data_IF_220206257939
#
_entry.id   IF_220206257939
#
_cell.length_a   1.000
_cell.length_b   1.000
_cell.length_c   1.000
_cell.angle_alpha   90.00
_cell.angle_beta   90.00
_cell.angle_gamma   90.00
#
_symmetry.space_group_name_H-M   'P 1'
#
loop_
_entity.id
_entity.type
_entity.pdbx_description
1 polymer ?
#
# COMPACT_ATOMS: atom_id res chain seq x y z
N UNK A 1 -47.27 74.83 48.82
CA UNK A 1 -48.22 75.32 49.68
C UNK A 1 -48.62 75.31 50.90
N UNK A 2 -49.70 76.23 51.40
CA UNK A 2 -49.84 75.55 53.08
C UNK A 2 -51.15 75.95 53.05
N UNK A 3 -51.94 74.83 53.79
CA UNK A 3 -53.20 74.88 54.04
C UNK A 3 -53.62 75.94 55.15
N UNK A 4 -54.13 76.85 55.38
CA UNK A 4 -54.73 77.91 56.28
C UNK A 4 -56.49 77.46 56.92
N UNK A 5 -56.04 77.09 58.15
CA UNK A 5 -57.58 76.42 58.73
C UNK A 5 -57.56 77.75 59.65
N UNK A 6 -58.65 78.12 59.94
CA UNK A 6 -59.14 79.74 60.24
C UNK A 6 -59.91 79.56 61.46
N UNK A 7 -59.82 79.38 62.70
CA UNK A 7 -60.90 78.87 63.74
C UNK A 7 -61.31 80.05 64.77
N UNK A 8 -62.43 80.28 64.21
CA UNK A 8 -63.75 81.49 64.66
C UNK A 8 -64.47 81.28 66.09
N UNK A 9 -63.94 81.89 66.97
CA UNK A 9 -65.40 81.64 67.80
C UNK A 9 -65.93 83.06 68.00
N UNK A 10 -67.32 82.81 68.57
CA UNK A 10 -68.24 84.23 68.54
C UNK A 10 -68.15 84.45 70.05
N UNK A 11 -67.55 85.69 69.92
CA UNK A 11 -67.56 86.50 71.66
C UNK A 11 -69.10 87.70 71.35
N UNK A 12 -69.69 87.57 72.52
CA UNK A 12 -70.10 88.81 72.95
C UNK A 12 -69.57 90.43 72.92
N UNK A 13 -69.72 90.79 72.02
CA UNK A 13 -68.96 92.46 72.52
C UNK A 13 -69.87 93.14 73.19
N UNK A 14 -69.44 94.31 73.57
CA UNK A 14 -69.87 95.04 74.86
C UNK A 14 -71.50 95.74 74.26
N UNK A 15 -71.42 95.73 73.15
CA UNK A 15 -73.68 95.97 72.80
C UNK A 15 -74.31 94.79 72.42
N UNK A 16 -73.97 93.87 73.26
CA UNK A 16 -74.77 92.62 72.74
C UNK A 16 -75.10 91.97 72.09
N UNK A 17 -73.79 91.82 70.80
CA UNK A 17 -74.10 91.22 69.79
C UNK A 17 -72.84 90.52 69.32
N UNK A 18 -73.22 88.92 68.93
CA UNK A 18 -72.29 88.56 68.75
C UNK A 18 -71.34 88.77 67.25
N UNK A 19 -70.05 89.00 67.82
CA UNK A 19 -69.19 88.86 66.40
C UNK A 19 -68.24 88.09 66.53
N UNK A 20 -67.80 87.37 65.08
CA UNK A 20 -66.97 86.48 65.07
C UNK A 20 -65.80 87.11 65.27
N UNK A 21 -64.89 86.75 66.05
CA UNK A 21 -63.49 86.54 66.27
C UNK A 21 -62.34 85.22 65.77
N UNK A 22 -61.75 85.95 65.23
CA UNK A 22 -60.54 84.57 64.52
C UNK A 22 -59.85 84.29 65.59
N UNK A 23 -59.72 83.07 66.53
CA UNK A 23 -58.87 82.80 67.56
C UNK A 23 -57.47 82.56 67.21
N UNK A 24 -57.32 81.41 66.03
CA UNK A 24 -55.61 81.01 65.35
C UNK A 24 -56.04 80.57 64.06
N UNK A 25 -54.80 80.91 63.41
CA UNK A 25 -54.40 81.00 62.07
C UNK A 25 -52.93 79.80 62.06
N UNK A 26 -53.67 78.82 61.94
CA UNK A 26 -52.85 77.58 61.38
C UNK A 26 -52.36 77.13 60.38
N UNK A 27 -51.14 77.34 60.27
CA UNK A 27 -50.59 77.40 58.25
C UNK A 27 -49.62 75.62 58.95
N UNK A 28 -50.24 74.95 57.80
CA UNK A 28 -49.81 73.97 57.61
C UNK A 28 -49.37 73.40 56.10
N UNK A 29 -48.16 72.58 56.35
CA UNK A 29 -47.67 72.19 55.01
C UNK A 29 -48.44 71.03 53.97
N UNK A 30 -48.76 70.86 53.03
CA UNK A 30 -49.30 69.75 52.39
C UNK A 30 -48.10 68.90 52.36
N UNK A 31 -48.50 67.54 52.87
CA UNK A 31 -47.06 66.42 52.40
C UNK A 31 -47.53 65.92 51.61
N UNK A 32 -47.24 65.26 50.36
CA UNK A 32 -48.23 64.38 49.49
C UNK A 32 -46.64 63.34 49.35
N UNK A 33 -46.74 61.93 49.15
CA UNK A 33 -46.97 60.93 49.14
C UNK A 33 -45.41 60.69 48.27
N UNK A 34 -44.24 60.25 48.12
CA UNK A 34 -43.08 60.11 47.64
C UNK A 34 -43.50 59.53 46.11
N UNK A 35 -42.76 60.11 45.28
CA UNK A 35 -42.84 59.48 44.01
C UNK A 35 -42.34 58.09 43.46
N UNK A 36 -43.48 57.28 43.51
CA UNK A 36 -43.26 55.92 43.01
C UNK A 36 -43.16 55.35 41.34
N UNK A 37 -42.20 54.89 41.02
CA UNK A 37 -41.61 54.13 39.85
C UNK A 37 -42.28 53.32 39.69
N UNK A 38 -43.02 52.27 38.98
CA UNK A 38 -43.10 51.47 38.17
C UNK A 38 -42.69 50.71 37.24
N UNK A 39 -41.61 49.88 36.81
CA UNK A 39 -41.48 49.08 35.87
C UNK A 39 -41.74 47.69 35.60
N UNK A 40 -42.80 47.72 34.13
CA UNK A 40 -42.64 45.87 34.08
C UNK A 40 -42.36 45.86 32.66
N UNK A 41 -41.42 45.04 32.45
CA UNK A 41 -40.70 44.24 30.96
C UNK A 41 -41.60 43.26 30.58
N UNK A 42 -42.53 43.66 29.63
CA UNK A 42 -43.16 42.40 28.53
C UNK A 42 -41.95 41.11 28.46
N UNK A 43 -41.72 40.25 28.53
CA UNK A 43 -41.05 38.99 28.45
C UNK A 43 -40.94 38.47 26.85
N UNK A 44 -41.92 38.75 26.39
CA UNK A 44 -42.08 38.27 24.89
C UNK A 44 -41.83 39.06 23.74
N UNK A 45 -42.32 40.71 24.03
CA UNK A 45 -41.62 41.81 23.07
C UNK A 45 -40.40 42.72 23.71
N UNK A 46 -40.10 42.43 24.84
CA UNK A 46 -38.72 42.77 25.05
C UNK A 46 -38.66 44.34 25.30
N UNK A 47 -40.40 45.02 25.58
CA UNK A 47 -40.73 46.14 25.84
C UNK A 47 -40.80 46.42 26.90
N UNK A 48 -40.72 47.35 27.75
CA UNK A 48 -40.38 47.58 29.51
C UNK A 48 -41.73 49.26 29.56
N UNK A 49 -42.95 49.06 29.92
CA UNK A 49 -43.38 50.39 30.77
C UNK A 49 -43.37 50.83 31.82
N UNK A 50 -42.47 51.72 31.44
CA UNK A 50 -42.60 52.53 33.15
C UNK A 50 -43.40 53.50 33.34
N UNK A 51 -43.94 53.05 34.57
CA UNK A 51 -45.15 54.39 34.74
C UNK A 51 -44.66 55.26 36.25
N UNK A 52 -44.36 56.28 35.93
CA UNK A 52 -43.71 57.48 37.10
C UNK A 52 -44.35 58.08 37.78
N UNK A 53 -45.45 58.46 39.07
CA UNK A 53 -46.15 59.02 39.65
C UNK A 53 -45.92 59.83 40.21
N UNK A 54 -45.70 60.92 39.65
CA UNK A 54 -45.18 62.51 40.35
C UNK A 54 -46.06 63.02 41.12
N UNK A 55 -46.61 63.11 42.43
CA UNK A 55 -47.08 64.34 43.15
C UNK A 55 -46.96 65.42 42.70
N UNK A 56 -47.70 66.32 42.35
CA UNK A 56 -48.32 67.76 42.13
C UNK A 56 -49.72 67.54 42.95
N UNK A 57 -49.24 69.51 43.51
CA UNK A 57 -49.95 70.32 44.76
C UNK A 57 -50.87 70.78 43.69
N UNK A 58 -51.72 70.50 43.38
CA UNK A 58 -52.93 71.38 42.70
C UNK A 58 -54.28 71.94 43.84
N UNK A 59 -54.27 73.04 44.10
CA UNK A 59 -55.41 73.13 44.68
C UNK A 59 -55.46 73.06 46.28
N UNK A 60 -54.36 72.66 46.65
CA UNK A 60 -54.15 72.37 48.06
C UNK A 60 -54.48 70.66 48.59
N UNK A 61 -54.77 69.98 47.29
CA UNK A 61 -54.73 68.68 46.94
C UNK A 61 -53.98 68.01 46.37
N UNK A 62 -53.25 67.10 47.25
CA UNK A 62 -51.81 66.10 46.36
C UNK A 62 -52.62 65.20 45.60
N UNK A 63 -52.42 65.58 44.28
CA UNK A 63 -53.02 64.96 42.69
C UNK A 63 -51.21 64.24 42.60
N UNK A 64 -51.82 63.09 41.22
CA UNK A 64 -50.97 62.04 40.92
C UNK A 64 -50.79 62.54 39.64
N UNK A 65 -49.41 62.90 38.87
CA UNK A 65 -49.15 63.68 37.71
C UNK A 65 -48.80 61.63 37.25
N UNK A 66 -49.42 61.32 36.58
CA UNK A 66 -48.82 59.83 35.24
C UNK A 66 -48.06 59.95 34.28
N UNK A 67 -46.63 59.60 34.62
CA UNK A 67 -45.66 59.99 33.09
C UNK A 67 -45.55 58.59 32.91
N UNK A 68 -45.85 57.67 31.59
CA UNK A 68 -46.11 56.38 31.03
C UNK A 68 -44.99 56.78 29.99
N UNK A 69 -43.78 55.84 29.82
CA UNK A 69 -42.77 55.62 28.57
C UNK A 69 -42.29 54.57 28.37
N UNK A 70 -42.22 53.99 27.08
CA UNK A 70 -41.90 52.88 26.62
C UNK A 70 -39.94 52.82 26.72
N UNK A 71 -39.71 51.78 26.76
CA UNK A 71 -37.88 51.38 26.97
C UNK A 71 -37.86 49.90 26.76
N UNK A 72 -36.93 49.54 25.70
CA UNK A 72 -36.53 47.76 25.55
C UNK A 72 -35.56 47.53 27.08
N UNK A 73 -36.16 46.31 27.40
CA UNK A 73 -35.74 45.72 28.14
C UNK A 73 -34.94 44.09 27.55
N UNK A 74 -35.22 43.82 26.37
CA UNK A 74 -34.34 42.86 25.94
C UNK A 74 -33.79 43.39 24.74
N UNK A 75 -32.91 42.81 24.27
CA UNK A 75 -32.41 43.19 22.77
C UNK A 75 -32.16 41.59 21.98
N UNK A 76 -32.10 41.45 20.92
CA UNK A 76 -31.53 40.17 19.96
C UNK A 76 -30.62 39.43 20.86
N UNK A 77 -30.66 38.30 21.15
CA UNK A 77 -29.64 37.63 21.94
C UNK A 77 -28.41 36.71 20.85
N UNK A 78 -29.30 36.70 19.51
CA UNK A 78 -28.70 36.02 18.59
C UNK A 78 -27.23 36.71 17.98
N UNK A 79 -25.95 35.92 18.10
CA UNK A 79 -24.83 36.43 17.45
C UNK A 79 -24.30 36.22 16.12
N UNK A 80 -24.31 37.52 15.02
CA UNK A 80 -24.27 37.33 14.05
C UNK A 80 -22.28 37.40 13.92
N UNK A 81 -21.94 36.73 13.21
CA UNK A 81 -20.66 36.63 12.21
C UNK A 81 -20.21 37.96 11.52
N UNK A 82 -18.75 38.38 12.13
CA UNK A 82 -18.75 39.73 11.49
C UNK A 82 -17.30 39.15 10.78
N UNK A 83 -16.09 38.33 11.60
CA UNK A 83 -14.72 38.30 10.81
C UNK A 83 -14.15 36.98 11.54
N UNK A 84 -13.33 36.42 10.94
CA UNK A 84 -12.24 35.25 11.46
C UNK A 84 -10.77 35.98 10.75
N UNK A 85 -10.05 35.58 11.76
CA UNK A 85 -8.69 36.00 11.65
C UNK A 85 -7.68 34.71 11.35
N UNK A 86 -6.74 35.21 10.06
CA UNK A 86 -6.08 33.70 9.71
C UNK A 86 -5.48 32.74 11.19
N UNK A 87 -5.32 31.24 11.03
CA UNK A 87 -4.84 30.85 12.19
C UNK A 87 -3.29 31.34 11.95
N UNK A 88 -2.95 31.33 13.56
CA UNK A 88 -1.73 31.83 14.43
C UNK A 88 -0.75 30.66 13.71
N UNK A 89 0.45 31.09 14.80
CA UNK A 89 1.44 29.94 14.74
C UNK A 89 1.17 29.40 15.53
N UNK A 90 0.86 29.74 16.71
CA UNK A 90 -0.02 28.86 17.75
C UNK A 90 -1.07 28.43 17.51
N UNK A 91 -1.52 27.52 16.43
CA UNK A 91 -2.84 27.44 15.97
C UNK A 91 -3.98 27.92 16.54
N UNK A 92 -3.76 29.16 16.61
CA UNK A 92 -5.38 30.11 16.79
C UNK A 92 -5.95 30.67 16.22
N UNK A 93 -7.45 31.05 16.09
CA UNK A 93 -7.64 31.83 14.98
C UNK A 93 -8.82 32.62 15.99
N UNK A 94 -9.33 33.74 15.78
CA UNK A 94 -10.32 34.47 16.56
C UNK A 94 -11.40 35.07 15.47
N UNK A 95 -12.51 34.18 16.28
CA UNK A 95 -13.69 34.83 15.89
C UNK A 95 -14.63 35.82 16.37
N UNK A 96 -14.67 37.17 15.57
CA UNK A 96 -15.78 37.87 16.07
C UNK A 96 -17.03 38.02 15.70
N UNK A 97 -17.63 37.94 16.78
CA UNK A 97 -19.03 37.60 16.68
C UNK A 97 -19.69 39.00 17.12
N UNK A 98 -20.88 39.45 16.62
CA UNK A 98 -21.78 40.88 16.98
C UNK A 98 -23.39 40.43 17.93
N UNK A 99 -23.19 40.56 18.70
CA UNK A 99 -24.82 40.76 19.68
C UNK A 99 -24.85 42.34 19.59
N UNK A 100 -26.60 41.83 19.89
CA UNK A 100 -26.85 43.67 20.58
C UNK A 100 -27.00 43.51 22.50
N UNK A 101 -26.62 44.38 22.69
CA UNK A 101 -26.72 44.71 24.18
C UNK A 101 -27.49 46.03 24.89
N UNK A 102 -28.27 45.62 25.77
CA UNK A 102 -28.76 46.68 26.78
C UNK A 102 -28.25 48.14 26.86
N UNK A 103 -28.00 49.25 26.58
CA UNK A 103 -27.70 50.20 27.28
C UNK A 103 -28.66 50.52 28.75
N UNK A 104 -28.05 51.74 29.50
CA UNK A 104 -28.98 51.92 30.51
C UNK A 104 -30.31 52.55 30.12
N UNK A 105 -29.99 53.78 28.65
CA UNK A 105 -31.14 54.24 28.68
C UNK A 105 -32.39 53.38 27.46
N UNK A 106 -32.11 51.88 27.63
CA UNK A 106 -32.72 51.03 26.79
C UNK A 106 -32.77 51.33 25.69
N UNK A 107 -31.84 51.32 25.35
CA UNK A 107 -31.50 51.55 23.44
C UNK A 107 -30.48 49.83 23.46
N UNK A 108 -30.69 49.17 22.51
CA UNK A 108 -29.63 48.38 22.06
C UNK A 108 -28.69 48.66 21.17
N UNK A 109 -27.26 48.51 21.63
CA UNK A 109 -26.58 48.63 20.59
C UNK A 109 -25.24 47.46 20.74
N UNK A 110 -24.66 47.71 19.53
CA UNK A 110 -23.70 46.37 18.93
C UNK A 110 -22.69 45.97 19.63
N UNK A 111 -22.61 45.41 20.40
CA UNK A 111 -21.41 44.71 21.07
C UNK A 111 -20.37 43.32 20.53
N UNK A 112 -19.32 44.11 20.09
CA UNK A 112 -18.41 42.46 19.84
C UNK A 112 -17.82 41.80 20.76
N UNK A 113 -18.14 40.51 20.08
CA UNK A 113 -17.64 39.77 21.36
C UNK A 113 -16.66 38.76 20.41
N UNK A 114 -15.19 38.52 21.13
CA UNK A 114 -14.16 37.64 20.14
C UNK A 114 -14.10 36.37 20.88
N UNK A 115 -14.39 35.35 20.38
CA UNK A 115 -13.94 34.02 20.76
C UNK A 115 -12.64 33.53 20.11
N UNK A 116 -11.64 32.82 21.15
CA UNK A 116 -10.61 32.23 20.69
C UNK A 116 -10.78 30.59 20.67
N UNK A 117 -10.81 30.28 18.84
CA UNK A 117 -11.05 28.86 18.74
C UNK A 117 -9.53 28.18 18.29
N UNK A 118 -9.64 27.12 18.65
CA UNK A 118 -8.23 26.06 17.94
C UNK A 118 -8.63 25.94 16.29
N UNK A 119 -7.23 26.12 15.21
CA UNK A 119 -7.39 25.65 13.71
C UNK A 119 -6.65 24.78 13.20
N UNK A 120 -5.83 24.09 14.09
CA UNK A 120 -5.22 23.29 13.72
C UNK A 120 -4.81 22.32 14.94
N UNK A 121 -4.83 20.92 14.51
CA UNK A 121 -4.16 19.85 15.41
C UNK A 121 -2.77 19.31 15.77
N UNK A 122 -2.60 18.55 16.69
CA UNK A 122 -1.13 18.23 16.96
C UNK A 122 -0.58 17.18 15.57
N UNK A 123 0.28 17.44 15.56
CA UNK A 123 0.83 16.19 13.99
C UNK A 123 0.46 14.77 14.58
N UNK A 124 0.36 13.73 13.78
CA UNK A 124 0.12 12.84 13.88
C UNK A 124 1.30 12.14 14.95
N UNK A 125 1.01 11.23 15.83
CA UNK A 125 2.19 10.55 16.71
C UNK A 125 2.16 9.18 16.65
N UNK A 126 2.72 8.71 16.66
CA UNK A 126 3.21 6.97 16.55
C UNK A 126 3.10 6.69 18.28
N UNK A 127 2.07 6.40 18.72
CA UNK A 127 1.68 5.87 20.29
C UNK A 127 1.80 4.36 20.57
N UNK A 128 1.96 3.52 19.78
CA UNK A 128 2.39 2.17 19.62
C UNK A 128 3.73 1.48 18.72
N UNK A 129 4.51 0.70 18.94
CA UNK A 129 4.48 -0.46 18.00
C UNK A 129 4.45 -1.86 18.77
N UNK A 130 3.99 -2.41 17.51
CA UNK A 130 4.58 -3.80 18.06
C UNK A 130 4.79 -5.14 17.42
N UNK A 131 5.02 -6.36 17.72
CA UNK A 131 5.30 -7.13 17.14
C UNK A 131 5.13 -8.53 17.33
N UNK A 132 4.23 -9.10 16.93
CA UNK A 132 3.88 -10.94 16.94
C UNK A 132 5.08 -11.25 16.25
N UNK A 133 5.83 -12.05 17.42
CA UNK A 133 6.98 -12.61 16.65
C UNK A 133 6.54 -14.04 16.16
N UNK A 134 5.64 -14.88 16.10
CA UNK A 134 4.76 -15.74 15.47
C UNK A 134 4.42 -15.46 14.67
N UNK A 135 3.76 -14.80 14.25
CA UNK A 135 2.91 -14.69 13.00
C UNK A 135 4.40 -13.17 12.14
N UNK A 136 5.04 -13.13 13.00
CA UNK A 136 6.15 -12.05 12.17
C UNK A 136 5.15 -10.67 11.75
N UNK A 137 4.04 -10.56 12.80
CA UNK A 137 3.69 -9.34 11.74
C UNK A 137 3.77 -8.03 12.65
N UNK A 138 4.10 -7.32 12.31
CA UNK A 138 4.70 -5.96 12.74
C UNK A 138 3.16 -4.87 12.81
N UNK A 139 2.73 -4.36 13.95
CA UNK A 139 1.64 -2.91 13.72
C UNK A 139 2.21 -1.75 14.40
N UNK A 140 2.01 -0.86 13.80
CA UNK A 140 2.22 0.64 14.24
C UNK A 140 0.99 1.08 14.35
N UNK A 141 0.45 1.70 15.70
CA UNK A 141 -0.66 2.69 16.08
C UNK A 141 -0.37 3.61 16.24
N UNK A 142 -0.82 4.20 14.77
CA UNK A 142 -0.72 6.32 14.82
C UNK A 142 -1.81 7.15 15.42
N UNK A 143 -1.48 7.88 16.07
CA UNK A 143 -2.83 8.97 16.92
C UNK A 143 -2.83 9.78 16.07
N UNK A 144 -3.92 10.16 15.47
CA UNK A 144 -3.81 11.13 14.08
C UNK A 144 -5.15 11.92 15.37
N UNK A 145 -5.48 13.35 14.83
CA UNK A 145 -6.37 14.21 15.46
C UNK A 145 -7.33 15.03 14.51
N UNK A 146 -8.15 15.04 14.72
CA UNK A 146 -9.42 15.65 13.91
C UNK A 146 -9.90 16.81 14.21
N UNK A 147 -9.98 17.93 13.64
CA UNK A 147 -10.71 19.32 14.09
C UNK A 147 -12.21 19.09 14.15
N UNK A 148 -12.88 19.47 15.11
CA UNK A 148 -14.26 19.52 14.87
C UNK A 148 -14.90 20.68 15.73
N UNK A 149 -15.68 20.97 15.27
CA UNK A 149 -16.00 22.75 15.91
C UNK A 149 -14.95 23.24 16.95
N UNK A 150 -14.02 23.19 16.67
CA UNK A 150 -12.25 24.10 17.10
C UNK A 150 -11.93 23.00 17.96
N UNK A 151 -12.12 22.13 18.18
CA UNK A 151 -11.72 21.01 19.18
C UNK A 151 -10.91 19.65 18.25
N UNK A 152 -9.80 19.27 19.27
CA UNK A 152 -8.79 18.07 18.55
C UNK A 152 -9.39 16.96 19.06
N UNK A 153 -9.82 16.14 18.35
CA UNK A 153 -10.55 14.30 18.54
C UNK A 153 -9.33 13.90 18.35
N UNK A 154 -8.84 13.50 19.02
CA UNK A 154 -7.63 11.98 18.70
C UNK A 154 -8.54 10.79 18.09
N UNK A 155 -7.65 10.21 17.01
CA UNK A 155 -8.30 9.07 15.95
C UNK A 155 -7.30 8.23 15.94
N UNK A 156 -7.19 6.77 16.43
CA UNK A 156 -6.44 5.86 16.76
C UNK A 156 -6.03 4.64 15.16
N UNK A 157 -5.17 4.82 14.34
CA UNK A 157 -5.08 4.50 13.18
C UNK A 157 -3.85 3.58 13.08
N UNK A 158 -4.35 2.57 13.37
CA UNK A 158 -3.26 0.82 13.67
C UNK A 158 -3.07 -0.08 12.02
N UNK A 159 -1.71 0.27 11.55
CA UNK A 159 -1.51 -0.43 10.15
C UNK A 159 -0.66 -1.56 10.84
N UNK A 160 -1.09 -3.07 10.21
CA UNK A 160 -0.35 -4.46 10.02
C UNK A 160 0.63 -4.09 9.03
N UNK A 161 1.30 -4.97 9.20
CA UNK A 161 2.08 -5.24 7.91
C UNK A 161 3.00 -6.50 8.27
N UNK A 162 3.02 -7.81 7.78
CA UNK A 162 3.56 -9.23 7.68
C UNK A 162 5.09 -8.87 6.83
N UNK A 163 6.22 -9.23 8.05
CA UNK A 163 7.66 -9.35 7.64
C UNK A 163 7.65 -10.91 6.74
N UNK A 164 8.33 -10.24 5.36
CA UNK A 164 8.18 -11.03 4.27
C UNK A 164 9.81 -11.41 4.08
N UNK A 165 10.87 -12.46 4.18
CA UNK A 165 12.57 -12.09 4.01
C UNK A 165 12.58 -12.37 2.62
N UNK A 166 13.43 -12.46 1.95
CA UNK A 166 13.93 -13.02 0.85
C UNK A 166 14.27 -14.30 0.77
N UNK A 167 13.79 -15.32 -0.52
CA UNK A 167 14.08 -16.48 -0.81
C UNK A 167 15.16 -16.93 -0.77
N UNK A 168 15.90 -15.53 -1.40
CA UNK A 168 17.37 -16.19 -2.15
C UNK A 168 18.04 -16.87 -0.98
N UNK A 169 18.29 -17.83 -1.61
CA UNK A 169 19.50 -18.77 -1.02
C UNK A 169 21.05 -18.86 -2.03
N UNK A 170 22.00 -18.40 -0.92
CA UNK A 170 23.25 -18.56 -1.71
C UNK A 170 23.93 -19.87 -1.52
N UNK A 171 24.63 -20.30 -1.99
CA UNK A 171 25.00 -21.76 -1.89
C UNK A 171 26.84 -21.52 -2.07
N UNK A 172 27.63 -21.23 -1.62
CA UNK A 172 28.95 -21.42 -2.09
C UNK A 172 29.67 -22.71 -1.55
N UNK A 173 30.44 -22.95 -2.51
CA UNK A 173 30.54 -24.78 -2.73
C UNK A 173 32.49 -24.37 -3.00
N UNK A 174 32.79 -25.21 -1.59
CA UNK A 174 34.15 -24.99 -1.69
C UNK A 174 34.75 -26.46 -1.59
N UNK A 175 35.73 -26.53 -2.10
CA UNK A 175 36.32 -28.07 -2.15
C UNK A 175 38.12 -27.67 -1.24
N UNK A 176 37.93 -28.87 -0.13
CA UNK A 176 38.44 -29.00 1.08
C UNK A 176 39.71 -29.73 0.44
N UNK A 177 40.74 -30.22 1.11
CA UNK A 177 41.94 -30.84 0.65
C UNK A 177 41.73 -32.27 1.14
N UNK A 178 40.82 -32.21 2.18
CA UNK A 178 40.12 -33.66 2.74
C UNK A 178 39.45 -34.45 2.30
N UNK A 179 39.09 -34.08 1.16
CA UNK A 179 38.38 -34.94 0.29
C UNK A 179 36.67 -34.71 0.40
N UNK A 180 36.14 -33.61 1.18
CA UNK A 180 35.14 -32.94 1.23
C UNK A 180 34.68 -31.36 0.52
N UNK A 181 33.70 -31.71 0.55
CA UNK A 181 32.54 -30.63 -0.17
C UNK A 181 32.36 -29.71 0.73
N UNK A 182 32.70 -28.54 1.12
CA UNK A 182 31.76 -27.64 2.48
C UNK A 182 30.72 -26.89 1.45
N UNK A 183 29.51 -26.99 1.62
CA UNK A 183 28.64 -25.86 1.18
C UNK A 183 28.33 -24.98 2.23
N UNK A 184 28.17 -23.96 2.21
CA UNK A 184 28.26 -22.59 2.29
C UNK A 184 26.74 -22.31 2.23
N UNK A 185 25.69 -22.47 3.39
CA UNK A 185 24.79 -22.03 2.45
C UNK A 185 23.60 -20.63 3.48
N UNK A 186 23.56 -19.50 2.49
CA UNK A 186 23.41 -18.20 3.28
C UNK A 186 21.99 -17.82 2.83
N UNK A 187 20.94 -17.93 3.62
CA UNK A 187 19.48 -17.10 3.21
C UNK A 187 19.39 -16.56 4.88
N UNK A 188 18.08 -15.82 4.15
CA UNK A 188 17.81 -14.80 5.33
C UNK A 188 16.85 -15.51 5.73
N UNK A 189 16.47 -15.77 7.28
CA UNK A 189 15.28 -16.86 7.96
C UNK A 189 15.16 -15.23 8.70
N UNK A 190 13.60 -15.68 8.60
CA UNK A 190 12.14 -14.96 9.51
C UNK A 190 12.71 -14.81 11.27
N UNK A 191 12.80 -14.15 11.82
CA UNK A 191 13.30 -14.08 13.60
C UNK A 191 12.77 -12.80 13.80
N UNK A 192 11.42 -13.00 14.48
CA UNK A 192 10.11 -12.37 15.25
C UNK A 192 9.98 -11.33 13.71
N UNK A 193 9.91 -10.14 13.94
CA UNK A 193 9.19 -9.19 12.27
C UNK A 193 10.30 -8.49 11.76
N UNK A 194 11.75 -9.46 11.79
CA UNK A 194 12.92 -8.81 11.24
C UNK A 194 13.57 -10.27 10.68
N UNK A 195 13.82 -9.64 9.18
CA UNK A 195 14.95 -10.95 8.26
C UNK A 195 16.37 -10.83 8.96
N UNK A 196 17.01 -11.74 9.39
CA UNK A 196 18.26 -11.84 9.51
C UNK A 196 18.96 -13.26 8.84
N UNK A 197 20.51 -12.48 8.10
CA UNK A 197 20.97 -13.92 7.64
C UNK A 197 21.46 -14.69 8.33
N UNK A 198 21.25 -16.20 7.85
CA UNK A 198 21.93 -17.10 8.68
C UNK A 198 22.58 -17.75 7.74
N UNK A 199 24.16 -18.16 7.89
CA UNK A 199 24.59 -19.31 7.20
C UNK A 199 24.65 -20.59 7.70
N UNK A 200 24.39 -22.17 6.92
CA UNK A 200 24.93 -22.79 7.44
C UNK A 200 25.52 -23.84 6.56
N UNK A 201 26.44 -24.47 7.33
CA UNK A 201 27.65 -25.20 6.90
C UNK A 201 26.83 -26.76 6.99
N UNK A 202 27.59 -27.32 5.60
CA UNK A 202 26.78 -28.72 5.69
C UNK A 202 28.41 -29.28 4.67
N UNK A 203 29.09 -30.55 5.07
CA UNK A 203 29.81 -31.28 4.26
C UNK A 203 29.43 -32.61 3.53
N UNK A 204 29.95 -32.53 2.51
CA UNK A 204 29.47 -33.95 1.45
C UNK A 204 30.56 -34.57 0.75
N UNK A 205 30.66 -35.51 1.25
CA UNK A 205 31.79 -36.14 0.57
C UNK A 205 32.25 -35.91 -0.93
N UNK A 206 33.12 -35.72 -1.71
CA UNK A 206 33.64 -35.45 -2.92
C UNK A 206 33.43 -36.83 -3.64
N UNK A 207 32.89 -37.29 -4.58
CA UNK A 207 32.82 -38.63 -5.29
C UNK A 207 33.25 -37.66 -6.54
N UNK A 208 34.03 -38.62 -7.76
CA UNK A 208 34.57 -39.07 -8.85
C UNK A 208 33.84 -39.26 -9.54
N UNK A 209 33.41 -38.63 -11.09
CA UNK A 209 32.81 -39.73 -12.03
C UNK A 209 32.62 -40.68 -12.25
N UNK A 210 31.93 -41.53 -12.51
CA UNK A 210 31.60 -42.94 -12.20
C UNK A 210 32.71 -43.39 -13.54
N UNK A 211 32.31 -44.68 -13.52
CA UNK A 211 33.61 -45.40 -14.74
C UNK A 211 32.72 -45.45 -16.09
N UNK A 212 33.73 -44.63 -17.32
CA UNK A 212 32.77 -44.55 -18.46
C UNK A 212 33.46 -45.11 -19.60
N UNK A 213 33.05 -45.19 -20.58
CA UNK A 213 33.39 -46.39 -21.37
C UNK A 213 34.14 -45.16 -23.15
N UNK A 214 34.72 -44.79 -23.47
CA UNK A 214 35.61 -44.60 -24.82
C UNK A 214 35.74 -45.68 -26.09
N UNK A 215 35.60 -45.27 -27.08
CA UNK A 215 35.44 -46.36 -28.56
C UNK A 215 35.93 -45.37 -29.24
N UNK A 216 37.23 -45.35 -29.73
CA UNK A 216 38.27 -44.72 -30.67
C UNK A 216 38.42 -45.55 -31.92
N UNK A 217 38.52 -45.15 -33.18
CA UNK A 217 39.15 -45.90 -34.46
C UNK A 217 40.70 -45.84 -33.97
N UNK A 218 41.85 -47.40 -34.60
CA UNK A 218 43.03 -46.99 -34.33
C UNK A 218 43.48 -48.06 -35.37
N UNK A 219 44.59 -47.63 -35.63
CA UNK A 219 45.13 -48.69 -36.96
C UNK A 219 46.44 -49.26 -36.49
N UNK A 220 46.39 -50.72 -36.91
CA UNK A 220 46.98 -51.48 -36.37
C UNK A 220 48.47 -51.87 -37.04
N UNK A 221 48.09 -51.52 -37.93
CA UNK A 221 49.06 -51.88 -39.61
C UNK A 221 48.58 -51.41 -40.67
N UNK A 222 49.70 -51.61 -42.07
CA UNK A 222 49.20 -50.80 -43.31
C UNK A 222 48.19 -51.15 -44.18
N UNK A 223 47.02 -52.33 -43.31
CA UNK A 223 46.01 -52.38 -44.06
C UNK A 223 44.72 -52.83 -42.74
N UNK A 224 45.34 -52.67 -41.75
CA UNK A 224 44.18 -53.04 -40.49
C UNK A 224 43.74 -52.51 -39.09
N UNK A 225 42.02 -51.92 -39.33
CA UNK A 225 42.46 -51.01 -38.28
C UNK A 225 41.34 -51.94 -37.11
N UNK A 226 41.14 -51.61 -35.72
CA UNK A 226 40.20 -51.78 -34.58
C UNK A 226 39.77 -50.83 -34.19
N UNK A 227 38.79 -51.41 -33.56
CA UNK A 227 37.49 -50.47 -32.47
C UNK A 227 38.18 -50.38 -31.06
N UNK A 228 39.24 -49.65 -30.56
CA UNK A 228 39.96 -49.46 -28.79
C UNK A 228 38.81 -49.28 -28.19
N UNK A 229 38.28 -50.05 -27.64
CA UNK A 229 37.59 -49.56 -25.90
C UNK A 229 38.66 -49.16 -24.98
N UNK A 230 38.53 -48.05 -24.81
CA UNK A 230 39.12 -47.84 -23.09
C UNK A 230 37.90 -47.59 -22.53
N UNK A 231 38.44 -48.44 -21.38
CA UNK A 231 37.26 -48.22 -19.77
C UNK A 231 38.22 -47.09 -18.89
N UNK A 232 37.50 -45.63 -19.02
CA UNK A 232 38.23 -45.02 -17.74
C UNK A 232 37.54 -44.25 -16.46
N UNK A 233 38.46 -44.78 -15.66
CA UNK A 233 37.91 -44.74 -13.78
C UNK A 233 38.39 -43.39 -13.24
N UNK A 234 38.07 -43.17 -12.57
CA UNK A 234 38.63 -41.57 -11.83
C UNK A 234 38.79 -41.99 -10.92
N UNK A 235 40.21 -41.91 -10.03
CA UNK A 235 40.93 -41.87 -8.66
C UNK A 235 40.51 -40.50 -7.94
N UNK A 236 40.22 -40.70 -6.48
CA UNK A 236 40.23 -39.63 -5.82
C UNK A 236 41.36 -39.68 -4.99
N UNK A 237 42.88 -38.68 -5.50
CA UNK A 237 43.92 -38.95 -4.62
C UNK A 237 43.55 -38.11 -2.91
N UNK A 238 44.26 -38.71 -2.21
CA UNK A 238 43.87 -38.18 -0.89
C UNK A 238 44.68 -37.00 -0.35
N UNK A 239 45.45 -36.67 -1.45
CA UNK A 239 46.52 -35.48 -0.92
C UNK A 239 46.18 -34.16 -1.79
N UNK A 240 45.34 -34.36 -2.99
CA UNK A 240 44.70 -33.16 -4.11
C UNK A 240 43.54 -33.44 -4.08
N UNK A 241 42.36 -32.48 -3.76
CA UNK A 241 40.82 -32.43 -3.83
C UNK A 241 40.67 -32.65 -5.71
N UNK A 242 41.41 -33.84 -6.48
CA UNK A 242 41.29 -33.87 -7.72
C UNK A 242 41.19 -34.90 -8.11
N UNK A 243 40.47 -35.33 -9.16
CA UNK A 243 40.06 -36.84 -9.36
C UNK A 243 41.32 -36.90 -10.85
N UNK A 244 42.12 -38.02 -10.50
CA UNK A 244 43.13 -38.45 -11.32
C UNK A 244 42.55 -39.55 -12.52
N UNK A 245 42.72 -39.37 -13.98
CA UNK A 245 42.17 -40.29 -15.04
C UNK A 245 43.23 -41.77 -14.54
N UNK A 246 42.52 -42.43 -14.79
CA UNK A 246 43.07 -43.52 -15.33
C UNK A 246 42.58 -44.66 -15.86
N UNK A 247 43.30 -45.13 -16.49
CA UNK A 247 42.82 -46.05 -18.22
C UNK A 247 43.03 -47.76 -17.17
N UNK A 248 41.90 -48.39 -17.38
CA UNK A 248 42.38 -49.79 -16.81
C UNK A 248 42.14 -50.60 -17.78
N UNK A 249 41.40 -50.77 -18.53
CA UNK A 249 41.42 -51.74 -19.78
C UNK A 249 41.24 -51.04 -20.79
N UNK A 250 41.55 -52.23 -22.45
CA UNK A 250 41.96 -51.83 -23.26
C UNK A 250 40.99 -52.89 -23.97
N UNK A 251 40.19 -52.90 -25.02
CA UNK A 251 39.76 -54.13 -25.52
C UNK A 251 40.23 -53.39 -27.28
N UNK A 252 40.49 -54.67 -28.15
CA UNK A 252 41.07 -54.28 -29.36
C UNK A 252 40.02 -54.89 -29.89
N UNK A 253 39.24 -54.54 -31.10
CA UNK A 253 38.27 -55.69 -31.55
C UNK A 253 38.94 -55.13 -33.39
N UNK A 254 39.15 -56.33 -33.81
CA UNK A 254 39.50 -55.90 -35.20
C UNK A 254 38.25 -56.10 -36.40
N UNK A 255 38.82 -55.01 -37.34
CA UNK A 255 37.27 -54.89 -38.32
C UNK A 255 37.52 -55.63 -39.60
N UNK A 256 36.48 -57.09 -39.50
CA UNK A 256 36.73 -57.57 -41.32
C UNK A 256 35.73 -57.32 -41.72
N UNK A 257 35.51 -56.71 -42.83
CA UNK A 257 34.50 -56.66 -43.70
C UNK A 257 34.34 -57.79 -44.74
N UNK A 258 32.83 -58.50 -44.25
CA UNK A 258 32.37 -59.33 -45.14
C UNK A 258 31.71 -59.49 -46.42
N UNK A 259 31.95 -59.52 -47.60
CA UNK A 259 31.94 -59.76 -49.13
C UNK A 259 30.29 -59.70 -49.00
N UNK A 260 29.25 -59.01 -49.36
CA UNK A 260 28.30 -59.10 -50.16
C UNK A 260 27.79 -60.72 -50.58
N UNK A 261 27.06 -60.85 -50.86
CA UNK A 261 26.38 -61.95 -51.52
C UNK A 261 25.90 -61.48 -52.98
N UNK A 262 26.41 -62.06 -54.48
CA UNK A 262 26.41 -62.03 -55.07
C UNK A 262 25.14 -61.27 -55.72
N UNK A 263 24.81 -60.36 -56.91
CA UNK A 263 24.10 -60.54 -57.10
C UNK A 263 23.76 -60.57 -58.84
N UNK A 264 22.93 -61.76 -59.27
CA UNK A 264 22.76 -62.45 -60.51
C UNK A 264 21.71 -62.10 -61.40
N UNK A 265 21.48 -61.81 -62.42
CA UNK A 265 20.53 -61.17 -62.99
C UNK A 265 19.61 -62.69 -63.56
N UNK A 266 18.40 -62.37 -64.54
CA UNK A 266 17.90 -63.57 -65.90
C UNK A 266 18.80 -63.31 -66.89
N UNK A 267 18.60 -64.45 -67.14
CA UNK A 267 19.26 -64.29 -68.78
C UNK A 267 18.38 -64.01 -69.82
N UNK A 268 19.29 -62.96 -70.32
CA UNK A 268 18.95 -62.14 -71.92
C UNK A 268 19.74 -62.47 -72.80
N UNK A 269 19.17 -62.15 -74.08
CA UNK A 269 20.17 -61.92 -75.45
C UNK A 269 21.26 -60.79 -75.60
N UNK A 270 22.62 -61.14 -75.73
CA UNK A 270 23.68 -60.55 -75.64
C UNK A 270 23.68 -60.35 -77.38
N UNK A 271 23.60 -59.74 -78.14
CA UNK A 271 23.94 -59.66 -79.82
C UNK A 271 25.09 -59.80 -80.07
N UNK A 272 26.05 -59.06 -79.01
CA UNK A 272 27.63 -58.85 -79.26
C UNK A 272 28.20 -60.03 -79.21
N UNK A 273 27.76 -61.01 -78.51
CA UNK A 273 28.05 -62.31 -77.99
C UNK A 273 27.65 -63.55 -78.96
N UNK A 274 26.29 -63.43 -79.53
CA UNK A 274 25.18 -63.73 -80.09
C UNK A 274 25.08 -65.66 -79.58
N UNK A 275 24.98 -64.75 -78.04
CA UNK A 275 24.47 -65.52 -76.87
C UNK A 275 23.61 -64.94 -75.85
N UNK A 276 22.60 -65.98 -75.07
CA UNK A 276 21.85 -65.55 -74.24
C UNK A 276 22.71 -65.23 -72.79
N UNK A 277 23.13 -64.37 -72.02
CA UNK A 277 24.04 -64.21 -70.64
C UNK A 277 23.30 -63.95 -69.71
N UNK A 278 23.89 -63.90 -68.69
CA UNK A 278 23.26 -63.42 -67.46
C UNK A 278 24.48 -62.79 -66.72
N UNK A 279 24.20 -60.93 -66.14
CA UNK A 279 25.12 -60.51 -65.36
C UNK A 279 25.39 -60.95 -64.22
N UNK A 280 26.08 -60.76 -63.85
CA UNK A 280 26.99 -60.60 -62.50
C UNK A 280 27.16 -59.59 -61.80
N UNK A 281 27.14 -59.17 -60.38
CA UNK A 281 27.49 -57.81 -59.95
C UNK A 281 28.16 -58.14 -58.99
N UNK A 282 29.30 -58.25 -59.19
CA UNK A 282 30.25 -59.01 -57.75
C UNK A 282 30.53 -57.26 -56.83
N UNK A 283 30.03 -57.48 -55.87
CA UNK A 283 30.24 -56.45 -54.76
C UNK A 283 31.68 -56.96 -54.36
N UNK A 284 32.48 -55.75 -53.73
CA UNK A 284 33.67 -55.76 -52.84
C UNK A 284 33.17 -54.47 -52.01
N UNK A 285 34.12 -54.80 -50.91
CA UNK A 285 33.94 -53.61 -49.70
C UNK A 285 35.23 -53.44 -49.49
N UNK A 286 35.38 -52.11 -49.12
CA UNK A 286 36.81 -51.94 -48.59
C UNK A 286 37.07 -51.62 -47.62
N UNK A 287 37.63 -51.29 -46.47
CA UNK A 287 38.13 -50.86 -45.01
C UNK A 287 38.18 -49.39 -45.32
N UNK A 288 37.47 -48.43 -45.02
CA UNK A 288 37.84 -46.68 -44.69
C UNK A 288 37.67 -46.13 -43.38
N UNK A 289 38.73 -46.14 -42.77
CA UNK A 289 38.81 -46.25 -41.15
C UNK A 289 38.18 -47.15 -40.65
N UNK A 290 37.31 -46.80 -39.33
CA UNK A 290 36.92 -47.90 -39.00
C UNK A 290 35.48 -48.30 -39.99
N UNK A 291 35.25 -48.26 -41.06
CA UNK A 291 33.99 -48.04 -41.75
C UNK A 291 34.42 -49.58 -42.95
N UNK A 292 33.28 -50.00 -43.32
CA UNK A 292 33.75 -50.88 -44.60
C UNK A 292 32.84 -50.22 -45.56
N UNK A 293 33.14 -49.60 -46.75
CA UNK A 293 32.38 -49.06 -47.51
C UNK A 293 32.15 -49.74 -48.75
N UNK A 294 31.38 -49.44 -49.52
CA UNK A 294 30.66 -50.63 -50.27
C UNK A 294 31.44 -49.86 -51.97
N UNK A 295 32.60 -50.88 -52.68
CA UNK A 295 33.03 -50.39 -53.83
C UNK A 295 31.76 -50.71 -54.92
N UNK A 296 32.13 -49.93 -55.47
CA UNK A 296 31.23 -49.97 -56.93
C UNK A 296 31.49 -51.64 -58.06
N UNK A 297 30.21 -52.14 -58.26
CA UNK A 297 30.15 -53.58 -58.35
C UNK A 297 30.85 -53.73 -59.58
N UNK A 298 31.91 -54.52 -59.72
CA UNK A 298 31.82 -55.29 -61.20
C UNK A 298 31.49 -56.03 -61.52
N UNK A 299 31.37 -56.07 -63.23
CA UNK A 299 30.56 -56.28 -63.87
C UNK A 299 30.73 -57.67 -64.81
N UNK A 300 30.55 -59.12 -64.56
CA UNK A 300 30.95 -59.96 -64.93
C UNK A 300 29.78 -60.61 -65.87
N UNK A 301 30.08 -61.09 -67.41
CA UNK A 301 28.87 -62.05 -67.95
C UNK A 301 29.10 -63.59 -67.84
N UNK A 302 28.09 -64.03 -67.79
CA UNK A 302 27.78 -65.79 -67.59
C UNK A 302 27.37 -66.03 -68.66
N UNK A 303 27.64 -66.82 -69.77
CA UNK A 303 26.43 -67.24 -70.71
C UNK A 303 25.77 -68.28 -70.12
N UNK A 304 24.51 -68.46 -70.67
CA UNK A 304 23.46 -69.47 -70.43
C UNK A 304 23.37 -69.82 -71.32
N UNK A 305 22.81 -69.92 -72.65
CA UNK A 305 23.07 -70.72 -73.69
C UNK A 305 23.15 -69.68 -75.44
N UNK A 306 24.44 -70.14 -76.47
CA UNK A 306 24.36 -69.92 -77.73
C UNK A 306 23.08 -69.62 -78.13
N UNK A 307 22.47 -68.86 -79.07
CA UNK A 307 22.15 -68.77 -80.04
C UNK A 307 22.11 -69.23 -81.34
N UNK A 308 21.23 -70.41 -81.86
CA UNK A 308 21.32 -70.89 -83.12
C UNK A 308 21.61 -70.10 -84.34
N UNK A 309 22.78 -70.60 -85.34
CA UNK A 309 23.24 -70.05 -86.23
C UNK A 309 22.09 -69.92 -87.33
N UNK A 310 21.67 -68.36 -87.55
CA UNK A 310 20.86 -67.96 -88.61
C UNK A 310 21.39 -68.26 -89.97
N UNK A 311 20.54 -69.22 -90.78
CA UNK A 311 20.97 -69.39 -92.35
C UNK A 311 20.07 -68.49 -92.81
N UNK A 312 20.89 -67.70 -93.80
CA UNK A 312 20.12 -66.67 -94.32
C UNK A 312 20.98 -67.56 -95.90
N UNK A 313 19.83 -67.70 -96.51
CA UNK A 313 19.67 -68.26 -97.76
C UNK A 313 19.97 -66.58 -98.70
N UNK A 314 20.78 -66.11 -99.38
CA UNK A 314 20.90 -64.85 -100.14
C UNK A 314 20.60 -66.05 -101.60
N UNK A 315 19.32 -65.82 -102.84
CA UNK A 315 19.40 -65.74 -103.98
C UNK A 315 20.69 -65.25 -104.84
N UNK A 316 21.31 -65.93 -105.69
CA UNK A 316 22.13 -65.17 -106.64
C UNK A 316 21.32 -64.64 -107.76
N UNK A 317 21.90 -63.55 -108.70
CA UNK A 317 21.62 -62.81 -109.64
C UNK A 317 23.26 -62.68 -110.06
#
# INVERSE_FOLDING_TARGET
>A
MVQEIVHTERVLTNDKKCATKVVSRIMQPVRCPEAKKLTYCNETTGIATTTKLQPMVENCECKSTVQTYQMRCKCNPQTTFVRQTACSKDCKTTVIQQREKLTADGVCKPELIAQVKKCCCPRPAVIRRNCDSASGMSSITTRIFKLVQGECIPVDKTVSRATICSSNETVRVLKEPSGWLRLERTKEVRIGCRCHMRSQISRKKWKCPEISRRTQCVELSDQQQAWKTVLVMWKSSTKESVCSRREIFTKLQPIVCSIPPQNISDCFFDAKRHAFVRRILNFKRRLEGCHCVREPPTVTFQVCSCAKPVQRAKCAK
#
